data_IF_363065677497
#
_entry.id   IF_363065677497
#
_cell.length_a   1.000
_cell.length_b   1.000
_cell.length_c   1.000
_cell.angle_alpha   90.00
_cell.angle_beta   90.00
_cell.angle_gamma   90.00
#
_symmetry.space_group_name_H-M   'P 1'
#
loop_
_entity.id
_entity.type
_entity.pdbx_description
1 polymer ?
#
# COMPACT_ATOMS: atom_id res chain seq x y z
N UNK A 1 13.38 21.21 -19.17
CA UNK A 1 12.99 21.71 -18.08
C UNK A 1 12.15 21.09 -17.44
N UNK A 2 13.27 20.11 -16.12
CA UNK A 2 12.23 19.44 -15.25
C UNK A 2 11.38 20.33 -14.36
N UNK A 3 10.24 19.96 -14.16
CA UNK A 3 9.01 20.35 -13.79
C UNK A 3 9.19 19.72 -12.00
N UNK A 4 9.65 20.55 -11.33
CA UNK A 4 10.05 20.92 -10.04
C UNK A 4 8.56 20.83 -9.45
N UNK A 5 8.34 19.10 -9.64
CA UNK A 5 6.91 19.02 -7.83
C UNK A 5 7.62 19.96 -6.62
N UNK A 6 6.36 20.62 -6.81
CA UNK A 6 6.12 21.34 -4.62
C UNK A 6 6.05 19.82 -4.76
N UNK A 7 7.79 19.90 -3.60
CA UNK A 7 8.17 18.82 -2.40
C UNK A 7 7.36 19.37 -1.78
N UNK A 8 5.96 18.74 -1.28
CA UNK A 8 5.65 18.85 0.07
C UNK A 8 6.49 18.35 1.12
N UNK A 9 7.05 19.35 2.01
CA UNK A 9 7.76 19.29 3.16
C UNK A 9 7.47 18.07 4.02
N UNK A 10 8.24 17.12 4.25
CA UNK A 10 8.36 15.51 5.04
C UNK A 10 7.78 16.28 6.64
N UNK A 11 5.97 16.12 6.56
CA UNK A 11 5.34 16.90 7.61
C UNK A 11 4.78 15.77 8.80
N UNK A 12 4.35 14.65 8.42
CA UNK A 12 3.33 13.51 8.69
C UNK A 12 4.89 12.69 9.47
N UNK A 13 4.08 12.29 10.69
CA UNK A 13 4.82 11.07 11.68
C UNK A 13 4.37 9.89 11.32
N UNK A 14 2.96 10.11 10.94
CA UNK A 14 2.45 8.38 10.48
C UNK A 14 2.04 8.97 9.03
N UNK A 15 1.27 7.97 8.61
CA UNK A 15 0.57 7.43 7.31
C UNK A 15 -0.39 6.55 7.46
N UNK A 16 -1.06 6.80 6.95
CA UNK A 16 -1.88 5.07 7.02
C UNK A 16 -2.78 4.84 5.75
N UNK A 17 -3.36 4.07 4.93
CA UNK A 17 -3.38 4.06 3.33
C UNK A 17 -4.15 2.55 3.45
N UNK A 18 -5.04 2.85 2.35
CA UNK A 18 -5.69 1.81 1.47
C UNK A 18 -6.23 1.93 0.51
N UNK A 19 -4.66 1.81 -0.45
CA UNK A 19 -4.70 1.99 -1.88
C UNK A 19 -4.88 1.49 -2.70
N UNK A 20 -5.46 2.00 -3.88
CA UNK A 20 -6.33 0.74 -5.02
C UNK A 20 -5.58 -0.28 -5.25
N UNK A 21 -5.71 -1.00 -5.14
CA UNK A 21 -4.94 -2.55 -5.77
C UNK A 21 -4.24 -2.72 -6.70
N UNK A 22 -4.59 -1.76 -7.82
CA UNK A 22 -4.44 -1.95 -8.93
C UNK A 22 -5.44 -3.49 -9.62
N UNK A 23 -6.32 -3.31 -9.52
CA UNK A 23 -7.46 -4.42 -10.27
C UNK A 23 -7.58 -3.98 -12.30
N UNK A 24 -7.15 -4.90 -12.75
CA UNK A 24 -7.06 -4.61 -14.25
C UNK A 24 -5.75 -3.67 -14.93
N UNK A 25 -5.79 -3.04 -15.57
CA UNK A 25 -4.45 -2.47 -16.62
C UNK A 25 -3.62 -1.27 -15.44
N UNK A 26 -4.15 -1.58 -14.23
CA UNK A 26 -3.79 -0.43 -13.47
C UNK A 26 -2.96 -1.17 -12.35
N UNK A 27 -2.43 -2.43 -12.82
CA UNK A 27 -1.05 -3.55 -11.87
C UNK A 27 0.05 -2.29 -11.64
N UNK A 28 0.19 -2.44 -9.89
CA UNK A 28 1.39 -1.79 -9.17
C UNK A 28 0.71 -0.18 -8.92
N UNK A 29 -0.16 -0.14 -8.98
CA UNK A 29 -0.67 2.10 -8.81
C UNK A 29 -0.55 1.72 -6.87
N UNK A 30 -0.94 1.03 -6.51
CA UNK A 30 -0.61 0.72 -4.57
C UNK A 30 0.63 0.45 -4.63
N UNK A 31 2.06 0.75 -5.36
CA UNK A 31 3.15 1.26 -5.23
C UNK A 31 3.96 2.33 -5.56
N UNK A 32 2.97 3.30 -6.30
CA UNK A 32 2.75 4.77 -6.22
C UNK A 32 2.53 5.59 -5.33
N UNK A 33 1.36 4.81 -4.27
CA UNK A 33 0.87 5.45 -3.60
C UNK A 33 1.84 5.17 -1.91
N UNK A 34 2.27 4.51 -2.13
CA UNK A 34 3.22 3.75 -0.73
C UNK A 34 5.00 4.55 -1.36
N UNK A 35 5.48 5.30 -2.75
CA UNK A 35 6.22 6.26 -3.06
C UNK A 35 5.28 7.23 -2.26
N UNK A 36 4.70 8.12 -2.68
CA UNK A 36 4.38 9.37 -2.33
C UNK A 36 4.07 9.17 -0.95
N UNK A 37 3.36 7.86 0.17
CA UNK A 37 3.55 8.36 0.89
C UNK A 37 4.40 8.53 1.98
N UNK A 38 5.40 7.65 1.41
CA UNK A 38 7.02 7.66 2.44
C UNK A 38 7.62 9.24 2.01
N UNK A 39 7.24 9.69 0.84
CA UNK A 39 7.79 11.67 0.43
C UNK A 39 7.47 12.18 1.76
N UNK A 40 5.86 11.84 1.97
CA UNK A 40 5.76 12.62 2.83
C UNK A 40 5.59 13.05 4.98
N UNK A 41 6.84 11.50 4.97
CA UNK A 41 6.85 11.32 6.16
C UNK A 41 8.18 11.70 6.83
N UNK A 42 8.23 11.93 7.81
CA UNK A 42 9.23 12.87 8.45
C UNK A 42 10.63 11.66 8.89
N UNK A 43 11.35 11.89 8.96
CA UNK A 43 13.06 10.74 8.84
C UNK A 43 12.47 9.32 9.67
N UNK A 44 11.97 9.83 11.18
CA UNK A 44 11.58 8.50 11.62
C UNK A 44 9.74 8.14 11.66
N UNK A 45 9.25 8.46 10.43
CA UNK A 45 7.66 8.34 10.58
C UNK A 45 7.15 6.90 9.98
N UNK A 46 6.34 6.20 10.58
CA UNK A 46 5.33 5.27 10.06
C UNK A 46 4.78 5.02 8.90
N UNK A 47 4.82 4.51 7.63
CA UNK A 47 3.45 3.97 7.19
C UNK A 47 3.24 2.90 7.43
N UNK A 48 1.88 3.05 6.97
CA UNK A 48 0.71 1.68 7.64
C UNK A 48 -0.31 1.75 6.27
N UNK A 49 0.32 0.93 4.91
CA UNK A 49 -0.46 0.41 4.05
C UNK A 49 -1.31 -1.09 3.82
N UNK A 50 -2.60 -1.33 3.29
CA UNK A 50 -3.27 -2.08 3.33
C UNK A 50 -2.89 -2.68 1.49
N UNK A 51 -2.54 -4.15 1.13
CA UNK A 51 -1.75 -4.70 0.25
C UNK A 51 -2.65 -5.66 0.40
N UNK A 52 -3.13 -6.62 -0.87
CA UNK A 52 -3.39 -7.81 -1.08
C UNK A 52 -2.64 -8.86 -0.54
N UNK A 53 -3.04 -10.06 -0.13
CA UNK A 53 -1.48 -11.03 0.11
C UNK A 53 -0.65 -11.26 -0.39
N UNK A 54 -1.62 -11.80 -1.66
CA UNK A 54 -0.88 -12.47 -2.60
C UNK A 54 -0.07 -11.15 -3.59
N UNK A 55 0.60 -9.97 -3.28
CA UNK A 55 1.55 -9.58 -3.66
C UNK A 55 2.59 -9.10 -2.75
N UNK A 56 2.50 -9.62 -1.65
CA UNK A 56 3.08 -9.14 -0.25
C UNK A 56 5.17 -9.59 -0.71
N UNK A 57 4.90 -10.29 -1.32
CA UNK A 57 6.63 -10.57 -1.92
C UNK A 57 6.91 -9.71 -2.89
N UNK A 58 5.90 -9.54 -3.62
CA UNK A 58 6.58 -8.39 -4.52
C UNK A 58 6.78 -7.10 -4.10
N UNK A 59 5.83 -6.47 -3.11
CA UNK A 59 6.00 -5.22 -2.22
C UNK A 59 7.35 -5.32 -1.38
N UNK A 60 7.19 -6.28 -0.61
CA UNK A 60 8.61 -6.45 0.02
C UNK A 60 10.33 -5.66 -0.95
N UNK A 61 9.77 -7.09 -2.01
CA UNK A 61 11.01 -6.66 -2.73
C UNK A 61 11.32 -4.90 -3.66
N UNK A 62 10.52 -4.62 -3.94
CA UNK A 62 10.28 -3.34 -4.11
C UNK A 62 10.42 -2.24 -3.08
N UNK A 63 10.05 -2.49 -1.97
CA UNK A 63 10.58 -1.44 -0.95
C UNK A 63 11.88 -1.51 -0.31
N UNK A 64 13.04 -3.14 -0.68
CA UNK A 64 13.98 -3.16 -0.38
C UNK A 64 15.19 -2.90 -1.54
N UNK A 65 14.70 -2.54 -2.78
CA UNK A 65 15.22 -2.42 -3.94
C UNK A 65 15.25 -0.92 -4.13
N UNK A 66 14.35 -0.34 -4.05
CA UNK A 66 13.93 1.16 -4.68
C UNK A 66 14.43 2.14 -3.37
N UNK A 67 14.46 1.66 -2.22
CA UNK A 67 14.37 2.71 -0.88
C UNK A 67 15.52 1.97 -0.07
N UNK A 68 16.91 3.08 0.12
CA UNK A 68 18.08 2.19 1.18
C UNK A 68 17.49 2.39 2.50
N UNK A 69 17.41 1.90 3.03
CA UNK A 69 16.63 2.21 4.70
C UNK A 69 15.70 1.75 5.51
N UNK A 70 14.57 1.32 4.31
CA UNK A 70 13.07 1.17 4.58
C UNK A 70 13.22 -0.49 4.02
N UNK A 71 12.42 -1.13 5.71
CA UNK A 71 11.97 -2.41 5.15
C UNK A 71 10.39 -2.44 5.30
N UNK A 72 9.92 -3.35 4.72
CA UNK A 72 8.41 -3.72 4.58
C UNK A 72 8.60 -5.22 5.06
N UNK A 73 7.20 -5.28 6.20
CA UNK A 73 7.09 -6.72 6.78
C UNK A 73 5.41 -6.86 6.55
N UNK A 74 5.00 -7.32 6.96
CA UNK A 74 3.65 -7.99 7.05
C UNK A 74 3.34 -7.94 8.48
N UNK A 75 2.69 -6.84 9.12
CA UNK A 75 2.66 -6.80 11.11
C UNK A 75 1.18 -7.28 10.83
N UNK A 76 0.19 -7.83 9.98
CA UNK A 76 -0.99 -8.13 10.47
C UNK A 76 -1.74 -8.82 8.89
N UNK A 77 -2.54 -9.73 9.09
CA UNK A 77 -3.45 -10.30 8.26
C UNK A 77 -5.04 -10.06 8.49
N UNK A 78 -5.29 -9.30 7.46
CA UNK A 78 -6.73 -9.23 7.99
C UNK A 78 -7.75 -10.31 7.36
N UNK A 79 -8.70 -10.81 7.42
CA UNK A 79 -9.80 -11.88 6.57
C UNK A 79 -11.04 -11.15 6.87
N UNK A 80 -11.77 -10.75 6.26
CA UNK A 80 -13.20 -10.16 6.05
C UNK A 80 -14.41 -10.16 5.10
N UNK A 81 -15.29 -10.09 5.27
CA UNK A 81 -16.50 -10.81 3.92
C UNK A 81 -16.92 -9.48 3.76
N UNK A 82 -16.56 -9.46 2.15
CA UNK A 82 -17.30 -8.05 1.65
C UNK A 82 -19.05 -8.63 1.05
N UNK A 83 -19.98 -7.68 1.16
CA UNK A 83 -20.90 -8.19 0.69
C UNK A 83 -21.00 -7.75 -0.86
N UNK A 84 -22.10 -8.33 -1.29
CA UNK A 84 -21.87 -7.38 -3.10
C UNK A 84 -22.80 -6.83 -2.81
N UNK A 85 -22.12 -5.00 -3.00
CA UNK A 85 -22.60 -3.95 -3.14
C UNK A 85 -22.95 -3.38 -4.72
N UNK A 86 -22.10 -3.85 -5.74
CA UNK A 86 -22.46 -3.27 -6.91
C UNK A 86 -22.95 -3.91 -7.49
N UNK A 87 -23.90 -3.39 -8.89
CA UNK A 87 -24.83 -4.32 -9.72
C UNK A 87 -24.16 -5.52 -10.50
N UNK A 88 -22.75 -4.97 -10.86
CA UNK A 88 -21.79 -6.19 -11.39
C UNK A 88 -21.46 -7.51 -10.61
N UNK A 89 -21.56 -7.18 -9.77
CA UNK A 89 -21.38 -8.47 -8.37
C UNK A 89 -22.62 -9.76 -9.03
N UNK A 90 -21.62 -10.57 -9.12
CA UNK A 90 -22.51 -12.35 -9.35
C UNK A 90 -22.83 -13.48 -8.49
N UNK A 91 -21.91 -12.73 -7.25
CA UNK A 91 -22.12 -13.84 -6.30
C UNK A 91 -22.56 -12.99 -5.17
N UNK A 92 -23.31 -13.03 -4.15
CA UNK A 92 -23.99 -12.47 -3.40
C UNK A 92 -23.21 -11.81 -2.06
N UNK A 93 -21.99 -12.52 -1.69
CA UNK A 93 -20.64 -12.59 -0.85
C UNK A 93 -19.60 -13.04 -2.12
N UNK A 94 -18.75 -12.37 -1.68
CA UNK A 94 -17.00 -13.26 -2.07
C UNK A 94 -16.47 -12.98 -0.75
N UNK A 95 -15.77 -14.13 -0.88
CA UNK A 95 -14.55 -14.71 0.54
C UNK A 95 -13.52 -13.81 -0.04
N UNK A 96 -13.72 -12.85 0.60
CA UNK A 96 -12.22 -11.98 0.10
C UNK A 96 -11.30 -12.70 0.98
N UNK A 97 -10.52 -13.80 0.14
CA UNK A 97 -9.93 -14.94 0.87
C UNK A 97 -8.48 -14.06 0.78
N UNK A 98 -7.93 -13.53 0.30
CA UNK A 98 -7.33 -12.10 0.38
C UNK A 98 -6.91 -11.74 1.16
N UNK A 99 -6.33 -11.68 2.56
CA UNK A 99 -5.24 -11.14 3.71
C UNK A 99 -5.21 -9.90 3.55
N UNK A 100 -5.78 -8.93 4.06
CA UNK A 100 -4.97 -7.33 3.53
C UNK A 100 -3.68 -7.74 4.69
N UNK A 101 -2.80 -7.77 4.12
CA UNK A 101 -1.56 -7.48 4.45
C UNK A 101 -0.72 -5.69 4.82
N UNK A 102 -0.81 -5.65 6.09
CA UNK A 102 -0.52 -4.14 7.05
C UNK A 102 0.91 -4.21 6.80
N UNK A 103 1.81 -3.40 5.77
CA UNK A 103 3.13 -3.47 6.06
C UNK A 103 3.61 -1.90 6.50
N UNK A 104 4.65 -1.71 7.68
CA UNK A 104 6.09 -0.77 7.21
C UNK A 104 6.82 -0.73 8.19
N UNK A 105 7.99 -0.66 8.23
CA UNK A 105 9.28 0.05 9.21
C UNK A 105 9.57 1.08 7.83
N UNK A 106 9.97 1.79 8.68
CA UNK A 106 11.30 3.00 8.40
C UNK A 106 12.05 2.94 9.63
N UNK A 107 13.16 2.53 9.27
CA UNK A 107 14.29 3.22 10.29
C UNK A 107 15.02 4.52 10.15
#
# INVERSE_FOLDING_TARGET
MKKQSAFVKPIFDTVIMNPPFGTKNNAGIDLHFVEAGLSILKKNGKLFSLHKSSTRQYNAKFVSQKLSGISGECIAELRWNLPATYAYHRRKSVDIEHGYCLMINKC
#
